data_IF_844716162207
#
_entry.id   IF_844716162207
#
_cell.length_a   1.000
_cell.length_b   1.000
_cell.length_c   1.000
_cell.angle_alpha   90.00
_cell.angle_beta   90.00
_cell.angle_gamma   90.00
#
_symmetry.space_group_name_H-M   'P 1'
#
loop_
_entity.id
_entity.type
_entity.pdbx_description
1 polymer ?
#
# COMPACT_ATOMS: atom_id res chain seq x y z
N UNK A 1 1.60 29.95 -6.60
CA UNK A 1 0.74 28.80 -6.15
C UNK A 1 0.24 27.82 -7.15
N UNK A 2 0.18 26.62 -7.42
CA UNK A 2 -1.13 25.84 -8.28
C UNK A 2 -2.51 26.14 -7.63
N UNK A 3 -3.42 26.18 -8.47
CA UNK A 3 -4.62 26.28 -8.77
C UNK A 3 -5.13 25.00 -7.79
N UNK A 4 -6.01 25.18 -6.73
CA UNK A 4 -6.43 24.06 -5.94
C UNK A 4 -8.12 23.90 -6.42
N UNK A 5 -8.21 22.78 -7.01
CA UNK A 5 -9.53 22.27 -7.60
C UNK A 5 -10.10 21.20 -6.95
N UNK A 6 -11.35 20.89 -6.37
CA UNK A 6 -12.18 20.15 -5.74
C UNK A 6 -13.69 19.74 -6.85
N UNK A 7 -13.91 18.97 -5.99
CA UNK A 7 -15.21 17.87 -6.60
C UNK A 7 -16.15 17.36 -5.31
N UNK A 8 -17.24 17.60 -5.89
CA UNK A 8 -18.10 17.13 -4.85
C UNK A 8 -18.62 15.05 -5.45
N UNK A 9 -18.64 14.59 -4.44
CA UNK A 9 -19.48 12.92 -5.34
C UNK A 9 -21.10 13.39 -4.62
N UNK A 10 -21.90 13.06 -5.40
CA UNK A 10 -23.08 12.97 -5.40
C UNK A 10 -23.57 11.49 -5.67
N UNK A 11 -24.46 10.86 -4.53
CA UNK A 11 -25.75 9.80 -5.03
C UNK A 11 -26.35 9.93 -6.49
N UNK A 12 -26.46 10.18 -7.28
CA UNK A 12 -27.48 9.76 -8.24
C UNK A 12 -28.81 8.80 -8.70
N UNK A 13 -29.07 8.12 -7.41
CA UNK A 13 -30.04 7.39 -6.98
C UNK A 13 -30.17 6.88 -5.18
N UNK A 14 -31.25 6.57 -5.03
CA UNK A 14 -31.20 5.90 -3.37
C UNK A 14 -30.36 4.88 -3.96
N UNK A 15 -29.81 4.52 -2.34
CA UNK A 15 -28.85 3.27 -2.35
C UNK A 15 -29.48 2.26 -1.76
N UNK A 16 -30.84 3.04 -1.04
CA UNK A 16 -31.92 1.78 -0.55
C UNK A 16 -31.98 0.22 -1.32
N UNK A 17 -31.85 -0.57 -0.95
CA UNK A 17 -32.08 -2.24 -1.67
C UNK A 17 -30.62 -2.65 -2.59
N UNK A 18 -30.19 -1.73 -3.49
CA UNK A 18 -29.12 -1.73 -4.47
C UNK A 18 -28.29 -2.08 -3.63
N UNK A 19 -27.53 -2.06 -2.44
CA UNK A 19 -26.57 -1.99 -1.83
C UNK A 19 -26.78 -2.72 -0.28
N UNK A 20 -28.28 -3.33 0.04
CA UNK A 20 -28.05 -3.74 1.06
C UNK A 20 -27.47 -5.17 1.99
N UNK A 21 -26.49 -5.51 0.93
CA UNK A 21 -25.51 -7.11 1.12
C UNK A 21 -24.24 -6.59 0.28
N UNK A 22 -23.95 -5.29 0.15
CA UNK A 22 -22.69 -5.00 -0.08
C UNK A 22 -22.31 -3.72 0.27
N UNK A 23 -21.36 -4.10 1.76
CA UNK A 23 -21.17 -3.17 2.52
C UNK A 23 -19.74 -2.04 1.71
N UNK A 24 -19.43 -2.07 0.78
CA UNK A 24 -18.74 -1.12 -0.04
C UNK A 24 -18.79 -1.54 -1.45
N UNK A 25 -19.11 0.11 -1.92
CA UNK A 25 -18.83 0.22 -3.68
C UNK A 25 -18.14 0.86 -3.81
N UNK A 26 -17.31 0.34 -5.43
CA UNK A 26 -16.51 0.90 -5.53
C UNK A 26 -16.50 1.64 -7.19
N UNK A 27 -15.60 2.56 -7.17
CA UNK A 27 -15.66 3.26 -8.21
C UNK A 27 -14.52 4.28 -8.80
N UNK A 28 -14.16 4.64 -10.00
CA UNK A 28 -13.42 5.34 -10.40
C UNK A 28 -13.23 7.14 -10.78
N UNK A 29 -12.94 8.06 -9.91
CA UNK A 29 -12.46 8.96 -10.26
C UNK A 29 -11.66 9.42 -10.98
N UNK A 30 -11.70 10.01 -12.30
CA UNK A 30 -10.69 10.16 -13.45
C UNK A 30 -10.34 11.46 -13.64
N UNK A 31 -9.28 12.41 -13.09
CA UNK A 31 -8.78 13.82 -13.14
C UNK A 31 -8.01 13.85 -14.40
N UNK A 32 -8.34 14.78 -15.65
CA UNK A 32 -7.71 15.03 -16.64
C UNK A 32 -7.53 16.17 -16.91
N UNK A 33 -6.40 16.76 -18.13
CA UNK A 33 -5.85 17.93 -18.43
C UNK A 33 -7.08 18.27 -19.32
N UNK A 34 -7.85 19.36 -19.53
CA UNK A 34 -9.29 20.21 -20.87
C UNK A 34 -8.54 19.91 -22.14
N UNK A 35 -7.41 20.46 -22.43
CA UNK A 35 -6.49 20.29 -23.96
C UNK A 35 -5.99 19.02 -23.80
N UNK A 36 -5.56 18.53 -22.81
CA UNK A 36 -5.09 17.01 -23.46
C UNK A 36 -5.84 15.59 -22.60
N UNK A 37 -6.45 15.43 -23.13
CA UNK A 37 -7.31 14.60 -22.18
C UNK A 37 -6.76 13.08 -21.83
N UNK A 38 -5.55 12.58 -22.54
CA UNK A 38 -4.77 11.85 -22.66
C UNK A 38 -3.87 11.88 -20.96
N UNK A 39 -3.64 12.82 -20.94
CA UNK A 39 -3.08 13.58 -19.60
C UNK A 39 -4.28 13.16 -18.24
N UNK A 40 -4.26 11.92 -17.64
CA UNK A 40 -5.25 11.68 -17.04
C UNK A 40 -4.66 11.22 -15.67
N UNK A 41 -4.56 10.81 -14.28
CA UNK A 41 -4.80 10.39 -13.50
C UNK A 41 -6.26 9.53 -13.00
N UNK A 42 -5.96 8.23 -12.18
CA UNK A 42 -7.16 7.76 -11.71
C UNK A 42 -7.03 7.81 -10.08
N UNK A 43 -8.32 7.44 -9.48
CA UNK A 43 -8.24 7.64 -8.05
C UNK A 43 -9.71 6.86 -8.10
N UNK A 44 -8.92 5.01 -7.50
CA UNK A 44 -10.28 4.47 -6.75
C UNK A 44 -11.00 5.29 -4.96
N UNK A 45 -12.35 4.96 -5.65
CA UNK A 45 -13.10 5.56 -4.27
C UNK A 45 -13.67 4.48 -3.94
N UNK A 46 -13.33 3.82 -1.87
CA UNK A 46 -14.40 3.41 -1.90
C UNK A 46 -15.19 3.61 -1.14
N UNK A 47 -16.52 3.64 -1.49
CA UNK A 47 -17.84 3.98 -0.48
C UNK A 47 -18.30 3.10 0.22
N UNK A 48 -18.33 3.29 1.62
CA UNK A 48 -19.17 2.60 2.54
C UNK A 48 -20.42 2.66 2.58
N UNK A 49 -21.46 2.35 2.39
CA UNK A 49 -23.15 1.56 2.14
C UNK A 49 -23.19 1.21 3.81
N UNK A 50 -23.57 2.37 4.83
CA UNK A 50 -24.16 2.04 5.86
C UNK A 50 -25.49 1.70 5.90
N UNK A 51 -26.34 0.58 6.13
CA UNK A 51 -27.85 0.94 6.38
C UNK A 51 -27.57 1.39 7.62
N UNK A 52 -28.55 2.56 7.77
CA UNK A 52 -28.78 2.89 9.09
C UNK A 52 -28.85 1.78 10.40
N UNK A 53 -30.20 0.98 10.09
CA UNK A 53 -30.50 -0.15 10.64
C UNK A 53 -29.65 -0.54 11.43
N UNK A 54 -27.86 -0.77 11.38
CA UNK A 54 -27.18 -1.65 11.91
C UNK A 54 -26.75 -1.03 13.21
N UNK A 55 -27.16 0.04 13.81
CA UNK A 55 -26.86 0.66 15.02
C UNK A 55 -25.29 1.20 15.41
N UNK A 56 -24.72 0.15 16.46
CA UNK A 56 -23.50 0.33 16.66
C UNK A 56 -22.49 -0.23 15.91
N UNK A 57 -22.36 0.16 15.03
CA UNK A 57 -21.18 -0.10 14.02
C UNK A 57 -20.50 0.55 13.20
N UNK A 58 -19.34 -0.28 12.35
CA UNK A 58 -18.28 0.05 11.74
C UNK A 58 -18.93 -0.05 9.99
N UNK A 59 -18.99 1.32 9.16
CA UNK A 59 -19.92 1.28 8.05
C UNK A 59 -18.66 -0.11 7.24
N UNK A 60 -17.47 -0.09 7.46
CA UNK A 60 -16.81 -0.82 6.43
C UNK A 60 -16.40 -1.98 7.39
N UNK A 61 -16.20 -3.33 6.99
CA UNK A 61 -15.96 -4.81 7.65
C UNK A 61 -14.27 -4.38 7.67
N UNK A 62 -13.88 -3.79 6.04
CA UNK A 62 -12.03 -4.06 5.97
C UNK A 62 -11.82 -2.36 5.47
N UNK A 63 -10.76 -1.62 6.02
CA UNK A 63 -10.04 -0.66 5.75
C UNK A 63 -8.92 -1.11 5.15
N UNK A 64 -8.76 -0.30 3.88
CA UNK A 64 -7.08 -0.46 2.97
C UNK A 64 -6.52 0.61 3.20
N UNK A 65 -5.27 1.11 4.34
CA UNK A 65 -4.90 1.70 4.12
C UNK A 65 -3.86 1.71 3.92
N UNK A 66 -2.88 2.76 2.89
CA UNK A 66 -1.30 3.13 2.86
C UNK A 66 -0.56 4.22 4.19
N UNK A 67 0.36 3.73 4.20
CA UNK A 67 1.61 4.68 4.87
C UNK A 67 2.83 4.56 3.99
N UNK A 68 3.72 5.12 3.75
CA UNK A 68 4.77 5.51 3.52
C UNK A 68 5.97 4.56 4.28
N UNK A 69 6.67 4.09 4.06
CA UNK A 69 7.60 3.57 4.97
C UNK A 69 8.58 4.69 5.27
N UNK A 70 8.68 4.84 6.94
CA UNK A 70 10.17 5.84 7.04
C UNK A 70 9.56 6.81 7.54
N UNK A 71 8.26 6.71 7.19
CA UNK A 71 7.57 7.75 7.54
C UNK A 71 8.03 8.67 9.07
N UNK A 72 7.91 9.60 9.70
CA UNK A 72 8.16 10.20 10.78
C UNK A 72 6.81 9.54 12.01
N UNK A 73 7.55 9.63 13.54
CA UNK A 73 6.45 9.12 14.73
C UNK A 73 5.01 10.10 14.34
N UNK A 74 3.93 9.71 14.54
CA UNK A 74 3.13 10.72 14.81
C UNK A 74 2.63 10.77 13.15
N UNK A 75 2.86 10.58 12.51
CA UNK A 75 1.99 10.36 10.40
C UNK A 75 0.56 10.26 10.54
N UNK A 76 -0.11 11.16 10.10
CA UNK A 76 -1.83 10.35 10.33
C UNK A 76 -1.83 10.04 8.85
N UNK A 77 -2.91 8.75 9.11
CA UNK A 77 -3.11 8.34 7.77
C UNK A 77 -4.17 8.96 7.36
N UNK A 78 -4.52 9.03 6.15
CA UNK A 78 -5.40 9.70 5.24
C UNK A 78 -7.05 9.56 5.36
N UNK A 79 -7.30 9.12 6.30
CA UNK A 79 -8.86 8.40 6.74
C UNK A 79 -9.07 8.41 8.26
N UNK A 80 -10.36 8.89 8.64
CA UNK A 80 -11.04 8.37 10.17
C UNK A 80 -11.47 7.02 9.75
N UNK A 81 -11.52 6.53 11.13
CA UNK A 81 -12.17 5.14 10.78
C UNK A 81 -12.92 5.26 12.09
N UNK A 82 -14.67 5.16 11.92
CA UNK A 82 -15.31 5.52 12.78
C UNK A 82 -16.32 4.79 12.81
N UNK A 83 -17.67 4.56 13.55
CA UNK A 83 -18.40 3.89 13.66
C UNK A 83 -19.74 4.76 13.10
N UNK A 84 -20.47 4.44 12.14
CA UNK A 84 -21.14 5.36 11.11
C UNK A 84 -22.77 6.00 11.86
N UNK A 85 -22.87 5.54 12.74
CA UNK A 85 -23.95 6.67 13.45
C UNK A 85 -23.46 7.25 15.25
N UNK A 86 -21.98 7.56 14.83
CA UNK A 86 -21.26 8.03 16.32
C UNK A 86 -22.06 9.27 16.99
N UNK A 87 -22.43 9.85 16.59
CA UNK A 87 -23.34 10.75 17.17
C UNK A 87 -24.22 10.60 17.96
N UNK A 88 -24.93 9.50 17.66
CA UNK A 88 -25.98 8.80 18.03
C UNK A 88 -25.39 8.04 19.41
N UNK A 89 -24.45 8.12 19.51
CA UNK A 89 -23.80 7.66 21.04
C UNK A 89 -22.66 8.55 21.87
N UNK A 90 -23.25 8.14 23.09
CA UNK A 90 -21.70 9.14 24.30
C UNK A 90 -20.91 8.02 24.20
N UNK A 91 -19.79 8.77 24.84
CA UNK A 91 -18.51 8.15 25.51
C UNK A 91 -17.92 6.99 24.24
N UNK A 92 -17.86 7.34 23.14
CA UNK A 92 -17.19 6.28 21.80
C UNK A 92 -16.22 6.49 22.11
N UNK A 93 -15.28 5.36 22.49
CA UNK A 93 -13.97 5.28 22.49
C UNK A 93 -13.60 3.94 21.71
N UNK A 94 -12.24 4.21 20.82
CA UNK A 94 -11.45 3.76 19.84
C UNK A 94 -10.80 2.85 20.65
N UNK A 95 -10.16 2.24 19.41
CA UNK A 95 -9.17 1.24 20.15
C UNK A 95 -7.91 0.07 18.84
N UNK A 96 -7.05 -0.28 18.98
CA UNK A 96 -6.29 -1.06 18.00
C UNK A 96 -5.90 -2.29 18.59
N UNK A 97 -5.47 -3.72 18.02
CA UNK A 97 -5.43 -4.66 18.09
C UNK A 97 -4.60 -5.11 17.26
N UNK A 98 -3.40 -5.82 17.63
CA UNK A 98 -2.49 -5.02 17.98
C UNK A 98 -2.32 -3.42 18.31
N UNK A 99 -2.23 -2.53 19.65
CA UNK A 99 -1.34 -1.24 19.82
C UNK A 99 -0.41 -0.70 19.75
N UNK A 100 0.53 -1.70 19.19
CA UNK A 100 2.21 -1.43 19.21
C UNK A 100 2.90 -0.72 18.14
N UNK A 101 2.15 -0.41 17.08
CA UNK A 101 2.77 0.26 15.65
C UNK A 101 1.82 1.34 15.48
N UNK A 102 0.58 1.72 16.31
CA UNK A 102 -0.36 2.60 15.62
C UNK A 102 -1.20 2.86 17.15
N UNK A 103 -1.88 3.93 16.87
CA UNK A 103 -2.73 4.48 17.76
C UNK A 103 -4.05 5.18 16.94
N UNK A 104 -5.03 5.14 17.55
CA UNK A 104 -6.08 5.70 17.26
C UNK A 104 -6.44 6.94 18.36
N UNK A 105 -6.98 7.57 18.11
CA UNK A 105 -7.90 8.85 18.91
C UNK A 105 -9.33 8.61 19.22
N UNK A 106 -10.07 9.48 19.87
CA UNK A 106 -11.29 9.59 20.43
C UNK A 106 -12.23 10.10 18.31
N UNK A 107 -11.48 10.93 17.44
CA UNK A 107 -12.04 11.10 16.49
C UNK A 107 -11.98 10.25 15.63
N UNK A 108 -11.25 9.26 15.64
CA UNK A 108 -10.79 7.82 15.02
C UNK A 108 -9.62 7.92 14.02
N UNK A 109 -8.76 8.98 14.27
CA UNK A 109 -7.21 9.18 13.52
C UNK A 109 -6.65 7.77 14.07
N UNK A 110 -6.18 7.67 13.37
CA UNK A 110 -5.24 6.82 13.26
C UNK A 110 -3.74 7.27 12.63
N UNK A 111 -2.87 6.84 13.73
CA UNK A 111 -1.31 7.26 13.59
C UNK A 111 -0.11 6.50 13.81
N UNK A 112 0.59 6.48 13.11
CA UNK A 112 1.68 5.77 13.43
C UNK A 112 2.93 6.11 14.68
N UNK A 113 2.96 5.08 15.55
CA UNK A 113 3.30 5.12 16.69
C UNK A 113 5.39 5.28 16.68
N UNK A 114 5.26 5.16 15.37
CA UNK A 114 6.78 5.08 14.70
C UNK A 114 7.30 4.69 13.42
N UNK A 115 8.51 5.57 13.18
CA UNK A 115 8.63 5.02 11.72
C UNK A 115 8.61 3.67 11.49
N UNK A 116 8.06 3.00 10.53
CA UNK A 116 7.98 1.44 10.28
C UNK A 116 9.12 1.17 8.86
N UNK A 117 9.90 0.43 8.90
CA UNK A 117 10.83 -0.11 7.58
C UNK A 117 10.28 -1.28 7.17
N UNK A 118 10.09 -1.63 5.70
CA UNK A 118 9.05 -2.47 5.10
C UNK A 118 9.83 -3.73 5.41
N UNK A 119 11.52 -3.52 5.13
CA UNK A 119 12.51 -4.81 4.90
C UNK A 119 12.33 -5.47 6.73
N UNK A 120 11.92 -4.56 7.26
CA UNK A 120 11.49 -5.81 8.61
C UNK A 120 10.83 -6.41 9.10
N UNK A 121 9.77 -6.03 7.82
CA UNK A 121 8.15 -6.88 8.22
C UNK A 121 8.29 -8.25 7.55
N UNK A 122 7.56 -9.60 8.11
CA UNK A 122 7.64 -10.50 7.52
C UNK A 122 7.41 -10.85 6.10
N UNK A 123 8.17 -10.64 5.08
CA UNK A 123 8.18 -11.45 3.67
C UNK A 123 6.60 -11.81 3.05
N UNK A 124 6.02 -12.89 3.86
CA UNK A 124 4.76 -13.77 4.05
C UNK A 124 3.62 -12.58 3.82
N UNK A 125 4.00 -11.64 4.70
CA UNK A 125 2.99 -10.28 4.92
C UNK A 125 2.92 -9.42 3.72
N UNK A 126 3.98 -9.33 2.72
CA UNK A 126 3.56 -8.79 1.82
C UNK A 126 3.59 -7.49 1.85
N UNK A 127 4.39 -7.09 2.87
CA UNK A 127 4.01 -5.47 3.28
C UNK A 127 2.83 -4.86 4.17
N UNK A 128 1.72 -5.57 4.62
CA UNK A 128 0.63 -5.70 5.13
C UNK A 128 0.28 -6.03 6.70
N UNK A 129 0.40 -4.98 7.20
CA UNK A 129 0.28 -4.82 8.40
C UNK A 129 -1.38 -4.87 8.95
N UNK A 130 -1.94 -6.24 9.31
CA UNK A 130 -2.94 -5.84 9.43
C UNK A 130 -3.37 -5.75 11.26
N UNK A 131 -4.69 -5.20 11.50
CA UNK A 131 -5.36 -4.95 13.19
C UNK A 131 -6.51 -5.13 12.86
N UNK A 132 -7.41 -5.16 14.20
CA UNK A 132 -8.66 -4.63 14.18
C UNK A 132 -8.85 -3.46 14.90
N UNK A 133 -10.23 -2.50 14.56
CA UNK A 133 -10.17 -1.76 15.16
C UNK A 133 -11.48 -2.09 15.79
N UNK A 134 -11.54 -1.59 17.12
CA UNK A 134 -13.25 -1.73 18.31
C UNK A 134 -13.69 -0.24 18.35
N UNK A 135 -14.70 -0.02 18.57
CA UNK A 135 -15.28 0.78 19.24
C UNK A 135 -16.05 -0.09 20.60
N UNK A 136 -16.09 0.96 21.54
CA UNK A 136 -17.08 0.66 22.90
C UNK A 136 -18.11 2.01 23.13
N UNK A 137 -19.05 2.03 23.26
CA UNK A 137 -20.15 3.40 23.80
C UNK A 137 -20.51 2.20 25.49
N UNK A 138 -19.68 1.73 25.79
CA UNK A 138 -20.30 1.15 27.22
C UNK A 138 -21.26 0.20 27.42
N UNK A 139 -22.21 0.31 26.29
CA UNK A 139 -23.37 -0.70 26.20
C UNK A 139 -22.92 -1.55 25.04
N UNK A 140 -22.62 -1.16 24.08
CA UNK A 140 -22.72 -1.54 22.29
C UNK A 140 -20.93 -1.60 22.48
N UNK A 141 -20.48 -2.83 21.43
CA UNK A 141 -19.31 -2.89 20.89
C UNK A 141 -19.11 -3.01 19.21
N UNK A 142 -18.29 -2.82 18.90
CA UNK A 142 -18.27 -2.82 17.40
C UNK A 142 -16.83 -3.11 16.69
N UNK A 143 -16.20 -3.91 15.75
CA UNK A 143 -15.02 -4.57 15.33
C UNK A 143 -15.32 -4.26 13.72
N UNK A 144 -14.07 -4.01 13.28
CA UNK A 144 -13.73 -3.59 11.67
C UNK A 144 -12.17 -4.67 11.57
N UNK A 145 -11.64 -4.80 10.62
CA UNK A 145 -10.31 -5.49 10.24
C UNK A 145 -9.90 -3.60 9.39
N UNK A 146 -8.47 -3.66 9.59
CA UNK A 146 -7.98 -2.63 9.01
C UNK A 146 -6.34 -3.32 8.43
N UNK A 147 -6.22 -3.25 6.96
CA UNK A 147 -5.23 -3.50 6.77
C UNK A 147 -4.24 -2.65 5.71
N UNK A 148 -2.82 -2.20 6.45
CA UNK A 148 -2.08 -0.89 5.99
C UNK A 148 -1.24 -1.85 5.28
N UNK A 149 -1.24 -1.21 4.00
CA UNK A 149 0.08 -1.54 3.35
C UNK A 149 1.05 -0.44 3.13
N UNK A 150 1.98 -1.21 3.88
CA UNK A 150 3.62 -0.28 3.49
C UNK A 150 3.83 0.29 2.25
N UNK A 151 3.77 1.20 1.51
CA UNK A 151 4.26 1.97 0.87
C UNK A 151 5.96 1.83 0.54
N UNK A 152 6.77 0.86 0.36
CA UNK A 152 8.51 0.80 0.25
C UNK A 152 8.82 1.68 -0.37
N UNK A 153 9.78 2.74 -0.24
CA UNK A 153 10.61 3.39 -0.64
C UNK A 153 11.54 2.31 -1.41
N UNK A 154 12.19 2.56 -2.36
CA UNK A 154 13.99 2.81 -2.78
C UNK A 154 15.30 3.06 -2.10
N UNK A 155 15.50 2.20 -0.95
CA UNK A 155 16.66 2.45 0.21
C UNK A 155 17.56 2.16 -0.75
N UNK A 156 17.91 0.94 -1.08
CA UNK A 156 19.11 0.10 -1.23
C UNK A 156 19.42 0.14 -3.08
N UNK A 157 20.97 0.50 -3.24
CA UNK A 157 21.29 0.48 -4.12
C UNK A 157 21.52 -0.83 -4.77
N UNK A 158 21.26 -1.69 -5.67
CA UNK A 158 21.83 -2.80 -6.39
C UNK A 158 23.39 -3.25 -6.31
N UNK A 159 23.60 -4.33 -5.61
CA UNK A 159 25.15 -4.92 -5.35
C UNK A 159 25.30 -6.19 -5.76
N UNK A 160 26.76 -6.38 -6.31
CA UNK A 160 26.99 -7.71 -6.62
C UNK A 160 27.09 -8.47 -5.58
N UNK A 161 26.96 -10.00 -5.53
CA UNK A 161 27.47 -10.86 -4.54
C UNK A 161 29.24 -10.86 -4.99
N UNK A 162 29.93 -10.76 -5.57
CA UNK A 162 31.53 -10.32 -5.14
C UNK A 162 32.21 -8.94 -5.82
N UNK A 163 32.95 -8.35 -5.31
CA UNK A 163 33.82 -7.74 -5.55
C UNK A 163 34.33 -7.81 -7.11
N UNK A 164 34.60 -8.85 -7.30
CA UNK A 164 35.28 -9.41 -8.90
C UNK A 164 35.02 -10.39 -9.49
N UNK A 165 34.61 -10.24 -10.41
CA UNK A 165 34.26 -11.43 -11.13
C UNK A 165 35.83 -12.07 -12.02
N UNK A 166 35.76 -13.32 -12.21
CA UNK A 166 37.25 -13.80 -12.59
C UNK A 166 36.35 -15.07 -13.56
N UNK A 167 36.67 -15.15 -15.29
CA UNK A 167 35.99 -15.87 -15.49
C UNK A 167 37.21 -16.14 -16.34
N UNK A 168 37.05 -17.43 -17.08
CA UNK A 168 38.25 -18.08 -18.23
C UNK A 168 37.61 -18.33 -19.58
N UNK A 169 38.17 -18.03 -20.56
CA UNK A 169 37.20 -18.42 -21.85
C UNK A 169 38.16 -18.68 -23.20
N UNK A 170 37.85 -19.78 -23.71
CA UNK A 170 38.87 -19.97 -24.97
C UNK A 170 39.03 -19.37 -25.60
N UNK A 171 39.55 -18.89 -26.84
CA UNK A 171 40.06 -17.79 -27.42
C UNK A 171 38.94 -18.47 -28.89
N UNK A 172 38.64 -19.65 -29.08
CA UNK A 172 37.45 -20.25 -30.26
C UNK A 172 36.35 -20.11 -29.59
N UNK A 173 35.83 -19.52 -28.61
CA UNK A 173 34.62 -19.41 -28.30
C UNK A 173 33.75 -19.33 -29.23
N UNK A 174 32.57 -19.52 -29.49
CA UNK A 174 31.66 -19.37 -30.73
C UNK A 174 30.76 -18.48 -30.06
N UNK A 175 30.23 -17.24 -30.93
CA UNK A 175 29.32 -16.09 -30.50
C UNK A 175 28.05 -17.03 -29.64
N UNK A 176 27.85 -16.56 -28.81
CA UNK A 176 26.47 -17.46 -28.13
C UNK A 176 26.22 -18.12 -27.20
N UNK A 177 27.75 -18.73 -26.91
CA UNK A 177 28.31 -19.16 -25.60
C UNK A 177 28.53 -18.61 -24.48
N UNK A 178 28.09 -18.66 -23.54
CA UNK A 178 28.16 -18.30 -21.98
C UNK A 178 29.44 -18.32 -21.56
N UNK A 179 30.06 -17.51 -21.11
CA UNK A 179 31.28 -17.17 -20.38
C UNK A 179 31.19 -17.29 -19.21
N UNK A 180 30.76 -16.61 -18.41
CA UNK A 180 29.97 -16.98 -16.72
C UNK A 180 28.64 -16.02 -16.47
N UNK A 181 28.48 -16.14 -15.49
CA UNK A 181 27.20 -15.39 -15.01
C UNK A 181 27.56 -14.50 -13.69
N UNK A 182 26.80 -13.25 -13.77
CA UNK A 182 27.38 -12.35 -12.82
C UNK A 182 25.61 -12.59 -11.85
N UNK A 183 25.56 -11.96 -10.67
CA UNK A 183 24.49 -11.83 -9.65
C UNK A 183 24.54 -10.60 -8.69
N UNK A 184 23.41 -9.86 -9.26
CA UNK A 184 23.50 -8.70 -8.36
C UNK A 184 21.82 -8.65 -7.86
N UNK A 185 21.52 -8.27 -6.29
CA UNK A 185 20.47 -8.10 -6.18
C UNK A 185 20.46 -6.87 -5.18
N UNK A 186 18.99 -6.83 -5.03
CA UNK A 186 18.59 -5.69 -4.30
C UNK A 186 17.75 -5.84 -3.23
N UNK A 187 18.12 -5.06 -1.79
CA UNK A 187 17.61 -5.32 -0.68
C UNK A 187 16.01 -5.31 -0.52
N UNK A 188 15.66 -3.99 -1.10
CA UNK A 188 13.90 -3.49 -1.34
C UNK A 188 13.16 -4.79 -1.48
N UNK A 189 12.17 -4.89 -1.15
CA UNK A 189 11.18 -6.09 -1.01
C UNK A 189 10.34 -5.64 -2.47
N UNK A 190 10.11 -4.38 -2.78
CA UNK A 190 9.56 -4.53 -4.44
C UNK A 190 10.54 -4.52 -5.41
N UNK A 191 11.34 -4.28 -5.27
CA UNK A 191 12.75 -4.30 -6.72
C UNK A 191 13.25 -5.69 -6.88
N UNK A 192 13.28 -6.65 -5.95
CA UNK A 192 14.03 -8.00 -5.88
C UNK A 192 13.76 -8.58 -7.37
N UNK A 193 12.68 -8.62 -8.25
CA UNK A 193 12.65 -9.13 -9.39
C UNK A 193 12.39 -7.98 -10.65
N UNK A 194 13.26 -6.86 -10.20
CA UNK A 194 13.28 -5.36 -11.60
C UNK A 194 14.98 -5.23 -11.97
N UNK A 195 15.88 -5.74 -11.52
CA UNK A 195 17.41 -5.75 -11.81
C UNK A 195 17.35 -5.25 -13.35
N UNK A 196 17.87 -4.79 -13.85
CA UNK A 196 18.58 -5.07 -15.27
C UNK A 196 19.90 -4.86 -15.06
N UNK A 197 20.78 -5.48 -16.39
CA UNK A 197 21.90 -5.30 -16.19
C UNK A 197 21.84 -4.92 -17.86
N UNK A 198 23.77 -4.33 -17.61
CA UNK A 198 24.02 -3.51 -19.04
C UNK A 198 25.66 -3.57 -18.96
N UNK A 199 26.35 -3.79 -19.78
CA UNK A 199 27.58 -3.46 -19.86
C UNK A 199 28.42 -2.21 -20.99
N UNK A 200 29.05 -1.63 -19.78
CA UNK A 200 28.88 0.04 -20.10
C UNK A 200 30.18 -0.12 -21.20
N UNK A 201 31.12 -0.94 -20.95
CA UNK A 201 32.37 -0.70 -22.12
C UNK A 201 32.99 -2.16 -22.40
N UNK A 202 33.48 -2.44 -23.58
CA UNK A 202 34.33 -3.79 -24.10
C UNK A 202 33.34 -4.75 -25.10
N UNK A 203 33.38 -5.71 -25.74
CA UNK A 203 32.90 -6.60 -26.56
C UNK A 203 32.74 -7.48 -26.31
N UNK A 204 31.90 -7.90 -24.82
CA UNK A 204 30.99 -8.63 -24.36
C UNK A 204 29.97 -8.20 -24.55
N UNK A 205 28.41 -9.37 -24.30
CA UNK A 205 27.28 -9.05 -24.88
C UNK A 205 26.66 -9.62 -23.42
N UNK A 206 25.57 -9.55 -22.88
CA UNK A 206 24.59 -9.53 -21.96
C UNK A 206 23.60 -10.50 -23.18
N UNK A 207 22.71 -11.74 -22.69
CA UNK A 207 22.11 -12.37 -22.88
C UNK A 207 20.63 -11.61 -21.92
N UNK A 208 19.21 -11.44 -22.16
CA UNK A 208 18.46 -11.18 -21.76
C UNK A 208 18.19 -11.46 -20.03
N UNK A 209 18.24 -10.67 -19.27
CA UNK A 209 18.15 -11.08 -17.80
C UNK A 209 17.00 -11.69 -17.31
N UNK A 210 16.97 -12.98 -16.88
CA UNK A 210 16.36 -13.87 -16.52
C UNK A 210 16.34 -14.15 -14.67
N UNK A 211 14.99 -13.66 -14.78
CA UNK A 211 14.64 -13.58 -12.78
C UNK A 211 14.74 -15.46 -12.55
N UNK A 212 15.90 -15.66 -11.84
CA UNK A 212 15.94 -16.80 -11.25
C UNK A 212 15.81 -17.26 -10.08
N UNK A 213 14.66 -17.22 -9.71
CA UNK A 213 14.17 -18.05 -8.38
C UNK A 213 14.40 -18.52 -7.67
N UNK A 214 15.70 -18.78 -6.55
CA UNK A 214 16.36 -19.60 -5.67
C UNK A 214 14.84 -20.75 -4.94
#
# INVERSE_FOLDING_TARGET
>A
MKPNFQGDLYASKEFVDLYRDKPTVFTVVRARNADYPHYYSDVGVALSVSNDDQGFSFPIKLYRLLLRENSPAGTILNTTVTVGNRAAYDDVKYGLIPANLFSIDDDGVIRALQPIDAEKLSRDSRGIIQMIVFAHSGKDEANATIQIKIEDVNEFAPKFDRLLYEFNASENIEPGQTIGTVHAFDEDISEGSRLTYRITEGLLRLADCKYVSN
#
